data_IF_053884269146
#
_entry.id   IF_053884269146
#
_cell.length_a   1.000
_cell.length_b   1.000
_cell.length_c   1.000
_cell.angle_alpha   90.00
_cell.angle_beta   90.00
_cell.angle_gamma   90.00
#
_symmetry.space_group_name_H-M   'P 1'
#
loop_
_entity.id
_entity.type
_entity.pdbx_description
1 polymer ?
#
# COMPACT_ATOMS: atom_id res chain seq x y z
N UNK A 1 -2.91 65.51 -15.17
CA UNK A 1 -2.43 64.05 -15.87
C UNK A 1 -2.56 63.11 -14.51
N UNK A 2 -3.93 62.99 -13.98
CA UNK A 2 -3.40 61.77 -12.55
C UNK A 2 -4.27 60.56 -13.04
N UNK A 3 -4.30 59.96 -14.52
CA UNK A 3 -4.44 59.12 -14.81
C UNK A 3 -4.08 57.78 -15.31
N UNK A 4 -3.44 57.09 -14.71
CA UNK A 4 -2.77 55.78 -15.13
C UNK A 4 -3.25 55.74 -16.69
N UNK A 5 -2.62 54.95 -17.58
CA UNK A 5 -2.87 54.72 -18.82
C UNK A 5 -4.04 53.35 -18.91
N UNK A 6 -4.87 53.34 -19.43
CA UNK A 6 -5.37 52.45 -19.78
C UNK A 6 -4.81 50.99 -19.91
N UNK A 7 -4.12 50.83 -20.54
CA UNK A 7 -3.16 49.84 -20.80
C UNK A 7 -2.57 48.92 -19.44
N UNK A 8 -2.08 50.21 -18.33
CA UNK A 8 -1.47 50.02 -17.54
C UNK A 8 -2.37 49.40 -16.08
N UNK A 9 -4.13 49.92 -16.27
CA UNK A 9 -5.33 49.58 -15.46
C UNK A 9 -5.70 48.00 -16.05
N UNK A 10 -5.26 47.89 -17.15
CA UNK A 10 -5.24 46.26 -17.65
C UNK A 10 -4.98 45.46 -17.45
N UNK A 11 -3.53 45.54 -17.54
CA UNK A 11 -2.60 44.69 -17.13
C UNK A 11 -2.77 44.37 -15.45
N UNK A 12 -2.89 45.67 -14.76
CA UNK A 12 -3.24 45.39 -13.29
C UNK A 12 -4.09 44.37 -12.82
N UNK A 13 -5.11 44.44 -13.60
CA UNK A 13 -6.46 43.77 -13.31
C UNK A 13 -6.25 42.14 -14.21
N UNK A 14 -5.21 42.75 -14.87
CA UNK A 14 -4.86 40.52 -15.21
C UNK A 14 -4.33 40.20 -14.37
N UNK A 15 -2.91 40.47 -14.27
CA UNK A 15 -2.32 40.57 -13.13
C UNK A 15 -2.96 39.76 -11.58
N UNK A 16 -4.22 40.74 -11.24
CA UNK A 16 -4.65 40.45 -10.03
C UNK A 16 -5.69 38.91 -10.35
N UNK A 17 -6.06 39.03 -11.50
CA UNK A 17 -7.23 37.38 -11.75
C UNK A 17 -5.67 36.38 -11.67
N UNK A 18 -4.94 36.80 -11.94
CA UNK A 18 -3.36 35.48 -12.19
C UNK A 18 -3.10 35.20 -11.13
N UNK A 19 -3.14 35.95 -10.01
CA UNK A 19 -2.85 35.99 -8.59
C UNK A 19 -3.57 34.79 -8.02
N UNK A 20 -5.08 35.44 -7.72
CA UNK A 20 -6.38 34.65 -7.93
C UNK A 20 -6.51 33.60 -8.21
N UNK A 21 -6.39 33.42 -9.53
CA UNK A 21 -6.14 31.82 -9.82
C UNK A 21 -5.18 31.04 -9.82
N UNK A 22 -3.57 31.45 -9.14
CA UNK A 22 -3.00 30.82 -9.45
C UNK A 22 -2.87 30.86 -7.44
N UNK A 23 -3.65 31.13 -6.61
CA UNK A 23 -3.74 30.57 -5.00
C UNK A 23 -4.99 30.15 -5.05
N UNK A 24 -6.16 29.59 -5.68
CA UNK A 24 -6.83 28.22 -6.15
C UNK A 24 -6.07 27.35 -6.74
N UNK A 25 -5.69 27.45 -7.53
CA UNK A 25 -5.01 26.06 -8.38
C UNK A 25 -4.02 25.74 -7.22
N UNK A 26 -2.99 26.90 -6.64
CA UNK A 26 -2.32 25.75 -5.41
C UNK A 26 -2.73 25.82 -4.52
N UNK A 27 -4.07 25.88 -4.46
CA UNK A 27 -4.99 25.65 -2.84
C UNK A 27 -5.59 24.10 -3.24
N UNK A 28 -6.25 24.11 -4.33
CA UNK A 28 -6.34 22.67 -5.17
C UNK A 28 -5.26 21.49 -5.47
N UNK A 29 -4.65 21.98 -5.68
CA UNK A 29 -2.94 20.74 -5.71
C UNK A 29 -2.58 20.20 -4.37
N UNK A 30 -2.88 21.15 -3.31
CA UNK A 30 -2.67 21.17 -1.83
C UNK A 30 -3.34 19.94 -1.84
N UNK A 31 -4.87 20.35 -1.50
CA UNK A 31 -6.16 19.28 -1.26
C UNK A 31 -5.93 18.14 -1.66
N UNK A 32 -5.34 18.38 -3.16
CA UNK A 32 -4.66 16.68 -4.28
C UNK A 32 -4.04 16.19 -3.28
N UNK A 33 -3.37 16.77 -3.10
CA UNK A 33 -1.34 16.29 -2.45
C UNK A 33 -1.92 15.38 -1.09
N UNK A 34 -2.51 16.23 -0.24
CA UNK A 34 -3.19 15.38 1.18
C UNK A 34 -3.76 14.19 0.97
N UNK A 35 -5.20 14.38 -0.15
CA UNK A 35 -5.44 12.84 -0.73
C UNK A 35 -5.09 11.90 -0.81
N UNK A 36 -3.99 12.15 -1.98
CA UNK A 36 -3.08 11.45 -2.00
C UNK A 36 -2.20 10.64 -1.20
N UNK A 37 -1.29 11.32 -0.20
CA UNK A 37 -0.82 11.22 0.76
C UNK A 37 -1.38 10.53 1.49
N UNK A 38 -2.95 10.28 2.18
CA UNK A 38 -4.33 9.89 3.14
C UNK A 38 -4.03 8.15 2.16
N UNK A 39 -4.02 8.49 1.26
CA UNK A 39 -4.67 6.87 0.46
C UNK A 39 -3.33 6.18 -0.02
N UNK A 40 -2.07 6.98 -0.06
CA UNK A 40 -0.79 5.81 0.42
C UNK A 40 -0.54 5.36 1.60
N UNK A 41 -1.18 6.07 2.80
CA UNK A 41 -0.66 6.05 3.92
C UNK A 41 -1.73 4.81 4.20
N UNK A 42 -3.08 4.72 3.55
CA UNK A 42 -4.28 3.30 3.65
C UNK A 42 -3.21 1.97 2.94
N UNK A 43 -3.11 2.21 1.85
CA UNK A 43 -2.34 1.16 1.12
C UNK A 43 -1.26 0.67 1.85
N UNK A 44 -0.05 1.31 2.14
CA UNK A 44 1.02 1.41 2.94
C UNK A 44 0.06 0.24 4.18
N UNK A 45 -0.52 0.78 4.95
CA UNK A 45 -1.19 -0.25 5.98
C UNK A 45 -1.46 -1.47 5.76
N UNK A 46 -2.31 -1.50 4.39
CA UNK A 46 -3.29 -2.55 3.89
C UNK A 46 -1.58 -3.51 2.94
N UNK A 47 -0.81 -2.94 2.86
CA UNK A 47 0.04 -3.59 2.27
C UNK A 47 0.93 -4.57 3.62
N UNK A 48 1.06 -3.77 4.69
CA UNK A 48 1.63 -4.23 5.71
C UNK A 48 0.68 -5.41 6.38
N UNK A 49 -0.60 -5.30 6.58
CA UNK A 49 -1.71 -6.67 6.87
C UNK A 49 -1.45 -7.62 5.57
N UNK A 50 -0.81 -7.77 4.62
CA UNK A 50 -0.74 -8.43 3.75
C UNK A 50 0.02 -8.97 3.95
N UNK A 51 1.12 -8.56 4.10
CA UNK A 51 3.00 -9.03 4.01
C UNK A 51 2.52 -9.95 5.74
N UNK A 52 1.80 -9.68 6.39
CA UNK A 52 1.71 -10.27 7.77
C UNK A 52 1.02 -11.51 7.71
N UNK A 53 -0.13 -11.48 7.26
CA UNK A 53 -1.04 -12.44 6.56
C UNK A 53 -0.32 -13.57 5.83
N UNK A 54 0.34 -12.79 4.74
CA UNK A 54 1.24 -14.30 3.80
C UNK A 54 2.47 -14.80 5.04
N UNK A 55 3.06 -14.00 5.64
CA UNK A 55 3.65 -14.40 6.62
C UNK A 55 3.35 -15.97 7.60
N UNK A 56 2.38 -15.43 7.78
CA UNK A 56 1.66 -16.55 8.86
C UNK A 56 0.67 -17.55 7.96
N UNK A 57 0.46 -17.29 7.07
CA UNK A 57 -0.03 -18.54 6.05
C UNK A 57 1.57 -19.28 5.49
N UNK A 58 2.23 -18.83 5.57
CA UNK A 58 3.98 -19.65 5.08
C UNK A 58 4.38 -20.09 6.52
N UNK A 59 3.87 -19.85 7.56
CA UNK A 59 4.47 -20.42 8.93
C UNK A 59 3.35 -21.82 9.32
N UNK A 60 2.32 -21.42 8.92
CA UNK A 60 1.12 -22.34 8.75
C UNK A 60 1.36 -23.42 8.12
N UNK A 61 1.93 -23.10 6.81
CA UNK A 61 2.18 -24.54 6.06
C UNK A 61 3.23 -25.13 6.25
N UNK A 62 4.75 -24.12 6.95
CA UNK A 62 5.59 -24.82 6.67
C UNK A 62 5.36 -26.14 8.27
N UNK A 63 4.28 -25.83 9.55
CA UNK A 63 4.07 -26.34 9.93
C UNK A 63 3.66 -27.65 10.12
N UNK A 64 2.20 -27.38 8.52
CA UNK A 64 1.92 -28.34 8.24
C UNK A 64 2.97 -29.62 7.70
N UNK A 65 3.71 -29.11 6.85
CA UNK A 65 4.76 -29.60 6.04
C UNK A 65 5.53 -30.81 7.49
N UNK A 66 6.29 -30.22 7.98
CA UNK A 66 6.58 -30.81 9.19
C UNK A 66 5.94 -31.96 9.97
N UNK A 67 4.57 -31.38 10.11
CA UNK A 67 3.56 -32.20 11.22
C UNK A 67 3.01 -33.44 9.74
N UNK A 68 2.93 -33.34 8.77
CA UNK A 68 2.99 -34.58 7.74
C UNK A 68 4.38 -35.61 7.61
N UNK A 69 4.90 -34.52 7.20
CA UNK A 69 6.41 -35.55 6.82
C UNK A 69 6.64 -36.25 8.97
N UNK A 70 6.56 -35.74 9.70
CA UNK A 70 6.54 -36.56 11.15
C UNK A 70 5.41 -38.01 10.61
N UNK A 71 4.43 -37.78 10.47
CA UNK A 71 3.69 -38.19 10.15
C UNK A 71 3.85 -39.94 9.08
N UNK A 72 4.39 -39.45 8.06
CA UNK A 72 4.80 -39.89 6.93
C UNK A 72 6.68 -41.00 7.50
N UNK A 73 6.96 -40.26 8.52
CA UNK A 73 8.09 -41.23 9.17
C UNK A 73 7.40 -42.19 10.06
N UNK A 74 6.35 -42.20 10.69
CA UNK A 74 5.63 -43.18 11.80
C UNK A 74 4.89 -44.25 11.13
N UNK A 75 4.84 -43.81 9.73
CA UNK A 75 4.04 -44.73 8.93
C UNK A 75 4.54 -45.55 8.45
N UNK A 76 5.72 -45.12 7.94
CA UNK A 76 6.99 -45.71 7.12
C UNK A 76 7.47 -46.44 8.23
N UNK A 77 7.90 -45.97 9.69
CA UNK A 77 8.08 -46.88 10.53
C UNK A 77 7.03 -48.00 11.37
N UNK A 78 6.22 -47.63 11.06
CA UNK A 78 4.97 -49.15 11.45
C UNK A 78 4.80 -50.14 10.32
N UNK A 79 5.06 -49.80 9.00
CA UNK A 79 5.07 -50.80 7.68
C UNK A 79 6.09 -51.13 7.77
N UNK A 80 7.10 -50.81 8.34
CA UNK A 80 8.94 -51.39 8.82
C UNK A 80 8.37 -52.65 9.93
N UNK A 81 7.69 -52.37 10.76
CA UNK A 81 7.69 -53.36 11.96
C UNK A 81 6.82 -54.47 11.81
N UNK A 82 5.87 -54.12 10.72
CA UNK A 82 4.32 -54.85 10.54
C UNK A 82 5.22 -55.85 9.47
N UNK A 83 6.39 -55.25 8.25
CA UNK A 83 7.09 -56.28 7.39
C UNK A 83 7.80 -57.38 8.29
N UNK A 84 8.43 -56.90 9.35
CA UNK A 84 9.35 -57.83 10.41
C UNK A 84 8.20 -58.66 11.14
N UNK A 85 7.10 -58.42 11.18
CA UNK A 85 6.36 -59.12 12.21
C UNK A 85 5.74 -60.58 11.68
N UNK A 86 5.80 -60.59 9.98
CA UNK A 86 5.14 -61.46 8.86
C UNK A 86 6.20 -62.36 8.75
N UNK A 87 7.45 -62.10 9.72
CA UNK A 87 8.77 -63.68 9.44
C UNK A 87 8.66 -63.94 10.67
#
# INVERSE_FOLDING_TARGET
MGRPPEAFMIFREELRKAQLENDRLKQEYEQKVEHITKEMGILKEQLSAQENMMKSAFEYVTKLEGELEDFKKKVDGDNEKNSFGYH
#
